data_IF_964568951329
#
_entry.id   IF_964568951329
#
_cell.length_a   1.000
_cell.length_b   1.000
_cell.length_c   1.000
_cell.angle_alpha   90.00
_cell.angle_beta   90.00
_cell.angle_gamma   90.00
#
_symmetry.space_group_name_H-M   'P 1'
#
loop_
_entity.id
_entity.type
_entity.pdbx_description
1 polymer ?
#
# COMPACT_ATOMS: atom_id res chain seq x y z
N UNK A 1 -32.79 15.36 -7.50
CA UNK A 1 -32.74 14.59 -6.30
C UNK A 1 -31.27 14.10 -5.94
N UNK A 2 -29.91 14.49 -5.48
CA UNK A 2 -28.99 14.02 -5.39
C UNK A 2 -29.14 12.87 -4.92
N UNK A 3 -28.21 11.36 -5.56
CA UNK A 3 -27.98 10.09 -5.64
C UNK A 3 -27.63 9.74 -4.70
N UNK A 4 -28.35 8.95 -3.61
CA UNK A 4 -27.87 8.41 -2.21
C UNK A 4 -26.57 7.52 -3.10
N UNK A 5 -25.67 7.99 -2.03
CA UNK A 5 -24.20 8.02 -1.95
C UNK A 5 -24.28 5.61 -1.77
N UNK A 6 -23.80 5.28 -3.25
CA UNK A 6 -23.61 3.73 -3.30
C UNK A 6 -22.96 3.66 -1.97
N UNK A 7 -23.65 2.78 -0.97
CA UNK A 7 -22.68 1.64 0.18
C UNK A 7 -21.51 1.66 -0.29
N UNK A 8 -20.30 1.52 0.01
CA UNK A 8 -19.30 0.81 -0.24
C UNK A 8 -19.52 -0.67 0.59
N UNK A 9 -19.10 -1.74 -0.54
CA UNK A 9 -19.11 -2.80 -0.08
C UNK A 9 -18.39 -3.00 0.90
N UNK A 10 -18.58 -3.87 1.57
CA UNK A 10 -17.11 -4.62 2.57
C UNK A 10 -16.62 -6.59 1.87
N UNK A 11 -15.51 -6.67 1.45
CA UNK A 11 -15.07 -7.78 0.92
C UNK A 11 -14.53 -8.22 2.47
N UNK A 12 -14.96 -8.96 2.42
CA UNK A 12 -14.28 -10.13 3.58
C UNK A 12 -13.23 -11.60 2.95
N UNK A 13 -11.71 -11.27 3.20
CA UNK A 13 -10.98 -11.93 2.12
C UNK A 13 -10.12 -12.50 3.62
N UNK A 14 -9.90 -14.10 2.91
CA UNK A 14 -8.62 -14.42 3.92
C UNK A 14 -7.76 -15.77 3.22
N UNK A 15 -7.41 -15.15 2.26
CA UNK A 15 -5.87 -15.81 1.35
C UNK A 15 -5.39 -14.54 0.61
N UNK A 16 -4.45 -14.72 0.03
CA UNK A 16 -4.11 -13.87 -0.90
C UNK A 16 -4.83 -13.78 -2.34
N UNK A 17 -5.21 -15.01 -2.45
CA UNK A 17 -6.10 -14.93 -3.77
C UNK A 17 -7.11 -14.79 -3.72
N UNK A 18 -7.66 -14.23 -2.77
CA UNK A 18 -8.93 -13.69 -2.82
C UNK A 18 -8.82 -11.93 -2.44
N UNK A 19 -7.88 -11.57 -1.77
CA UNK A 19 -6.77 -10.38 -2.12
C UNK A 19 -6.76 -9.98 -3.44
N UNK A 20 -6.07 -10.41 -3.91
CA UNK A 20 -5.83 -10.47 -5.44
C UNK A 20 -6.76 -10.14 -6.21
N UNK A 21 -7.87 -10.84 -6.24
CA UNK A 21 -9.25 -10.79 -6.93
C UNK A 21 -10.00 -9.72 -6.54
N UNK A 22 -9.97 -9.27 -5.38
CA UNK A 22 -10.40 -7.86 -4.78
C UNK A 22 -9.78 -6.78 -4.55
N UNK A 23 -8.86 -6.82 -5.25
CA UNK A 23 -8.03 -5.59 -5.71
C UNK A 23 -8.46 -5.17 -7.18
N UNK A 24 -8.42 -6.15 -8.09
CA UNK A 24 -8.56 -6.34 -9.29
C UNK A 24 -10.07 -6.06 -9.62
N UNK A 25 -11.13 -6.33 -9.07
CA UNK A 25 -12.66 -6.48 -9.47
C UNK A 25 -13.22 -5.70 -7.98
N UNK A 26 -12.79 -4.77 -7.30
CA UNK A 26 -12.90 -3.92 -6.30
C UNK A 26 -13.76 -2.83 -7.04
N UNK A 27 -15.30 -2.72 -6.93
CA UNK A 27 -15.40 -1.18 -7.39
C UNK A 27 -14.90 -0.05 -7.05
N UNK A 28 -14.77 1.33 -7.33
CA UNK A 28 -14.35 2.43 -6.78
C UNK A 28 -15.05 2.47 -5.36
N UNK A 29 -14.01 3.11 -4.04
CA UNK A 29 -14.66 2.85 -2.86
C UNK A 29 -14.94 1.72 -2.25
N UNK A 30 -14.93 0.54 -2.38
CA UNK A 30 -15.03 -0.94 -1.82
C UNK A 30 -13.96 -0.57 -0.49
N UNK A 31 -14.36 -1.41 0.39
CA UNK A 31 -13.63 -1.65 1.26
C UNK A 31 -13.13 -3.38 1.37
N UNK A 32 -11.89 -3.63 1.25
CA UNK A 32 -11.54 -4.93 1.51
C UNK A 32 -10.91 -5.05 2.84
N UNK A 33 -11.74 -5.84 3.57
CA UNK A 33 -11.20 -6.66 5.35
C UNK A 33 -10.48 -8.13 5.05
N UNK A 34 -8.83 -7.86 5.39
CA UNK A 34 -8.15 -8.99 5.85
C UNK A 34 -8.67 -9.69 7.36
N UNK A 35 -9.50 -10.81 6.98
CA UNK A 35 -9.61 -11.38 8.39
C UNK A 35 -8.91 -12.37 8.64
N UNK A 36 -8.17 -12.83 8.35
CA UNK A 36 -7.05 -14.25 8.87
C UNK A 36 -5.42 -13.27 8.51
N UNK A 37 -4.34 -14.25 8.85
CA UNK A 37 -3.01 -14.08 8.69
C UNK A 37 -2.55 -15.09 7.29
N UNK A 38 -2.14 -14.49 6.82
CA UNK A 38 -1.39 -15.38 5.11
C UNK A 38 0.31 -14.72 5.02
N UNK A 39 0.88 -15.27 4.58
CA UNK A 39 2.13 -14.91 3.90
C UNK A 39 2.49 -15.26 2.44
N UNK A 40 2.14 -14.43 1.25
CA UNK A 40 2.59 -14.03 0.35
C UNK A 40 4.16 -14.11 -0.39
N UNK A 41 4.94 -14.33 -0.99
CA UNK A 41 6.65 -14.38 -0.75
C UNK A 41 6.77 -13.66 -2.75
N UNK A 42 6.16 -14.01 -3.65
CA UNK A 42 6.26 -14.02 -4.93
C UNK A 42 5.18 -13.48 -5.73
N UNK A 43 4.12 -13.30 -5.24
CA UNK A 43 2.92 -12.62 -6.47
C UNK A 43 2.78 -11.27 -6.14
N UNK A 44 3.28 -10.12 -7.00
CA UNK A 44 2.96 -8.99 -6.60
C UNK A 44 1.58 -8.23 -6.56
N UNK A 45 0.90 -7.71 -5.45
CA UNK A 45 -0.50 -7.41 -5.27
C UNK A 45 -0.77 -5.80 -6.01
N UNK A 46 -1.46 -5.82 -7.51
CA UNK A 46 -1.72 -4.62 -7.90
C UNK A 46 -2.88 -4.16 -7.91
N UNK A 47 -2.98 -2.83 -7.85
CA UNK A 47 -4.38 -2.16 -7.47
C UNK A 47 -4.34 -1.44 -8.62
N UNK A 48 -5.36 -1.59 -10.04
CA UNK A 48 -5.29 -1.23 -11.26
C UNK A 48 -5.15 0.61 -11.31
N UNK A 49 -4.85 1.17 -12.60
CA UNK A 49 -5.30 2.66 -12.36
C UNK A 49 -6.16 3.09 -12.09
N UNK A 50 -6.22 4.45 -11.70
CA UNK A 50 -7.82 4.90 -11.67
C UNK A 50 -9.00 4.18 -10.91
N UNK A 51 -8.20 3.36 -9.87
CA UNK A 51 -9.24 2.54 -8.58
C UNK A 51 -9.03 3.34 -7.54
N UNK A 52 -10.12 3.41 -7.17
CA UNK A 52 -9.90 3.95 -5.38
C UNK A 52 -10.41 2.26 -4.30
N UNK A 53 -9.71 2.23 -3.32
CA UNK A 53 -9.93 0.95 -2.81
C UNK A 53 -9.69 1.15 -1.45
N UNK A 54 -10.42 0.81 0.08
CA UNK A 54 -9.84 1.12 1.40
C UNK A 54 -9.41 -0.56 1.62
N UNK A 55 -8.35 -1.01 2.66
CA UNK A 55 -7.66 -2.20 2.60
C UNK A 55 -7.88 -1.81 3.95
N UNK A 56 -8.91 -2.69 4.58
CA UNK A 56 -8.62 -2.90 6.51
C UNK A 56 -8.21 -4.27 6.60
N UNK A 57 -7.07 -4.10 7.33
CA UNK A 57 -6.15 -4.75 7.93
C UNK A 57 -6.43 -5.53 9.37
N UNK A 58 -8.00 -6.28 9.24
CA UNK A 58 -8.47 -6.61 10.41
C UNK A 58 -7.04 -8.16 11.37
N UNK A 59 -6.73 -8.52 10.34
CA UNK A 59 -5.11 -9.64 10.84
C UNK A 59 -3.72 -9.50 10.23
N UNK A 60 -2.73 -9.74 10.87
CA UNK A 60 -1.27 -9.44 10.33
C UNK A 60 -1.14 -10.43 8.99
N UNK A 61 -0.92 -9.80 7.88
CA UNK A 61 -0.37 -10.58 7.04
C UNK A 61 1.36 -10.06 6.18
N UNK A 62 1.66 -10.90 5.30
CA UNK A 62 2.63 -10.81 4.17
C UNK A 62 2.63 -10.78 3.06
N UNK A 63 3.08 -9.71 1.98
CA UNK A 63 2.94 -9.73 0.69
C UNK A 63 4.41 -8.75 -0.01
N UNK A 64 4.74 -9.85 -1.38
CA UNK A 64 5.71 -9.23 -1.69
C UNK A 64 6.03 -7.68 -2.18
N UNK A 65 5.27 -7.73 -2.95
CA UNK A 65 5.26 -5.69 -3.27
C UNK A 65 4.17 -5.44 -3.27
N UNK A 66 3.55 -4.02 -3.21
CA UNK A 66 2.18 -3.48 -3.78
C UNK A 66 2.70 -2.87 -4.83
N UNK A 67 1.68 -2.94 -5.87
CA UNK A 67 1.91 -1.94 -6.80
C UNK A 67 0.86 -1.17 -7.53
N UNK A 68 0.93 -0.53 -7.00
CA UNK A 68 -0.62 1.04 -7.46
C UNK A 68 0.11 1.23 -9.09
N UNK A 69 -1.68 1.36 -9.62
CA UNK A 69 -1.40 2.13 -11.27
C UNK A 69 -1.98 3.43 -10.81
N UNK A 70 -1.43 4.01 -12.16
CA UNK A 70 -1.49 5.65 -11.82
C UNK A 70 -2.66 6.10 -11.68
N UNK A 71 -2.90 7.53 -10.74
CA UNK A 71 -4.24 7.30 -10.37
C UNK A 71 -5.08 7.14 -9.71
N UNK A 72 -4.85 5.98 -9.01
CA UNK A 72 -4.87 5.15 -8.23
C UNK A 72 -4.83 5.60 -6.57
N UNK A 73 -5.59 5.06 -5.42
CA UNK A 73 -5.70 5.83 -4.31
C UNK A 73 -6.09 4.56 -3.75
N UNK A 74 -5.17 4.07 -2.66
CA UNK A 74 -5.08 3.18 -1.58
C UNK A 74 -5.42 3.97 -0.15
N UNK A 75 -6.27 3.51 0.22
CA UNK A 75 -5.85 3.48 1.61
C UNK A 75 -6.14 1.88 2.88
N UNK A 76 -4.89 1.94 3.26
CA UNK A 76 -4.61 1.07 4.73
C UNK A 76 -4.91 1.49 5.96
N UNK A 77 -6.00 1.23 6.34
CA UNK A 77 -6.70 0.70 7.91
C UNK A 77 -6.47 0.06 9.06
N UNK A 78 -6.44 -0.16 9.99
CA UNK A 78 -7.45 -1.21 10.84
C UNK A 78 -7.52 -0.55 12.13
N UNK A 79 -8.69 -1.01 12.89
CA UNK A 79 -9.67 -0.74 13.99
C UNK A 79 -8.50 -1.91 15.05
N UNK A 80 -7.60 -2.40 14.80
CA UNK A 80 -7.33 -2.73 16.14
C UNK A 80 -5.57 -3.22 16.02
N UNK A 81 -4.72 -3.40 16.71
CA UNK A 81 -2.95 -3.54 16.30
C UNK A 81 -2.54 -4.67 15.44
N UNK A 82 -2.20 -4.30 14.18
CA UNK A 82 -2.48 -5.48 12.83
C UNK A 82 -1.10 -4.97 12.15
N UNK A 83 -0.18 -5.75 11.55
CA UNK A 83 0.77 -5.75 10.65
C UNK A 83 0.65 -5.69 9.30
N UNK A 84 0.83 -5.22 8.59
CA UNK A 84 1.06 -5.27 7.08
C UNK A 84 2.60 -5.72 6.76
N UNK A 85 3.19 -6.54 6.43
CA UNK A 85 4.44 -6.32 6.12
C UNK A 85 4.29 -6.78 4.14
N UNK A 86 5.44 -5.84 3.82
CA UNK A 86 6.18 -5.69 2.47
C UNK A 86 7.14 -5.85 2.62
N UNK A 87 7.41 -7.41 2.00
CA UNK A 87 9.12 -7.94 2.16
C UNK A 87 9.05 -9.10 0.68
N UNK A 88 9.89 -8.94 -0.38
CA UNK A 88 10.32 -9.52 -1.04
C UNK A 88 10.47 -9.12 -2.70
N UNK A 89 10.24 -9.26 -3.67
CA UNK A 89 10.22 -8.81 -5.10
C UNK A 89 11.39 -8.15 -5.75
N UNK A 90 11.18 -7.54 -6.85
CA UNK A 90 12.77 -7.37 -8.11
C UNK A 90 13.51 -6.44 -6.91
N UNK A 91 15.14 -6.71 -7.35
CA UNK A 91 15.89 -5.97 -6.60
C UNK A 91 15.62 -4.56 -7.64
N UNK A 92 15.86 -3.26 -6.70
CA UNK A 92 16.00 -1.85 -7.30
C UNK A 92 14.59 -1.21 -8.04
N UNK A 93 13.41 -2.09 -7.33
CA UNK A 93 12.36 -1.75 -7.45
C UNK A 93 11.96 -0.61 -5.56
N UNK A 94 10.56 -0.14 -5.92
CA UNK A 94 9.88 0.26 -4.60
C UNK A 94 9.46 -1.47 -3.68
N UNK A 95 8.85 -1.30 -2.84
CA UNK A 95 8.28 -2.53 -2.28
C UNK A 95 6.34 -2.32 -2.11
N UNK A 96 6.43 -0.94 -2.34
CA UNK A 96 5.14 -0.35 -1.98
C UNK A 96 5.10 0.84 -3.28
N UNK A 97 5.07 0.27 -4.64
CA UNK A 97 5.07 1.15 -5.69
C UNK A 97 4.32 2.35 -5.69
N UNK A 98 4.69 3.33 -5.77
CA UNK A 98 3.30 4.52 -5.73
C UNK A 98 3.30 5.39 -7.12
N UNK A 99 4.03 5.36 -7.82
CA UNK A 99 4.15 6.20 -8.88
C UNK A 99 3.11 6.65 -9.42
N UNK A 100 2.93 8.47 -9.05
CA UNK A 100 1.80 9.04 -9.85
C UNK A 100 0.01 7.86 -9.28
N UNK A 101 0.53 7.54 -8.06
CA UNK A 101 -0.85 7.04 -6.95
C UNK A 101 -0.62 7.90 -5.85
N UNK A 102 -1.85 7.90 -5.07
CA UNK A 102 -1.74 7.84 -3.68
C UNK A 102 -1.92 6.90 -2.65
N UNK A 103 -1.30 6.76 -1.99
CA UNK A 103 -1.09 5.62 -0.27
C UNK A 103 -1.40 6.71 1.04
N UNK A 104 -2.39 6.33 1.49
CA UNK A 104 -2.60 7.09 3.01
C UNK A 104 -2.70 5.60 4.00
N UNK A 105 -2.19 5.92 5.15
CA UNK A 105 -1.91 4.49 5.91
C UNK A 105 -2.64 5.06 7.43
N UNK A 106 -3.42 4.68 7.75
CA UNK A 106 -4.11 5.72 8.79
C UNK A 106 -4.49 4.18 10.05
N UNK A 107 -4.91 4.63 11.09
CA UNK A 107 -5.53 3.53 11.98
C UNK A 107 -4.56 2.98 13.19
N UNK A 108 -4.75 2.02 13.78
CA UNK A 108 -3.47 1.13 14.58
C UNK A 108 -2.76 0.03 13.43
N UNK A 109 -2.22 0.68 11.85
CA UNK A 109 -1.82 -0.20 11.71
C UNK A 109 -0.09 -0.21 11.17
N UNK A 110 0.58 -1.33 11.81
CA UNK A 110 2.21 -1.24 11.20
C UNK A 110 2.67 -1.47 9.85
N UNK A 111 2.97 -1.09 9.06
CA UNK A 111 3.34 -1.04 7.55
C UNK A 111 4.97 -1.44 7.59
N UNK A 112 5.05 -2.95 8.07
CA UNK A 112 6.68 -3.00 7.91
C UNK A 112 6.93 -3.41 6.66
N UNK A 113 8.23 -2.44 6.17
CA UNK A 113 8.35 -2.42 4.50
C UNK A 113 9.94 -2.27 4.45
N UNK A 114 9.97 -3.89 3.94
CA UNK A 114 11.53 -4.07 3.94
C UNK A 114 11.86 -3.40 2.62
N UNK A 115 13.12 -2.39 2.72
CA UNK A 115 13.09 -1.58 1.79
C UNK A 115 14.53 -2.79 0.54
N UNK A 116 14.51 -2.06 -0.62
CA UNK A 116 15.27 -2.77 -1.36
C UNK A 116 16.70 -1.94 -1.43
N UNK A 117 17.72 -2.75 -1.69
CA UNK A 117 19.58 -2.34 -1.57
C UNK A 117 19.54 -0.76 -2.40
N UNK A 118 18.44 -0.39 -3.84
CA UNK A 118 18.69 0.57 -4.46
C UNK A 118 17.54 1.19 -5.01
N UNK A 119 16.26 1.06 -4.03
CA UNK A 119 15.39 1.81 -4.33
C UNK A 119 14.30 1.67 -2.75
N UNK A 120 13.01 3.13 -2.84
CA UNK A 120 12.60 3.42 -1.31
C UNK A 120 12.08 2.19 -0.73
N UNK A 121 11.60 1.97 0.36
CA UNK A 121 10.63 0.72 1.03
C UNK A 121 8.97 0.90 0.08
N UNK A 122 8.94 2.65 0.48
CA UNK A 122 7.78 2.81 -0.47
C UNK A 122 7.85 4.28 -1.06
N UNK A 123 7.32 4.15 -2.15
CA UNK A 123 7.68 5.64 -3.38
C UNK A 123 8.05 4.97 -4.82
N UNK A 124 8.35 6.16 -5.48
CA UNK A 124 8.68 6.01 -7.34
C UNK A 124 9.32 4.89 -7.43
N UNK A 125 9.48 4.41 -8.39
CA UNK A 125 10.66 4.17 -9.47
C UNK A 125 12.01 4.72 -9.25
N UNK A 126 12.77 3.76 -9.75
CA UNK A 126 13.83 4.72 -10.42
C UNK A 126 13.42 5.88 -11.61
N UNK A 127 14.07 6.78 -12.11
CA UNK A 127 13.73 7.71 -12.68
C UNK A 127 11.96 7.84 -12.84
N UNK A 128 11.31 7.65 -12.35
CA UNK A 128 10.29 7.89 -11.85
C UNK A 128 9.79 8.63 -10.86
N UNK A 129 8.97 10.20 -10.40
CA UNK A 129 8.08 10.56 -9.56
C UNK A 129 7.79 9.89 -8.52
N UNK A 130 7.66 9.79 -7.30
CA UNK A 130 6.97 9.25 -6.66
C UNK A 130 5.61 9.80 -6.53
N UNK A 131 4.38 9.11 -5.59
CA UNK A 131 3.20 9.19 -5.70
C UNK A 131 2.72 9.84 -4.10
N UNK A 132 1.69 10.31 -3.67
CA UNK A 132 1.87 11.03 -2.66
C UNK A 132 1.54 9.79 -1.38
N UNK A 133 2.12 9.75 -0.20
CA UNK A 133 1.91 9.01 0.77
C UNK A 133 1.85 9.64 2.25
N UNK A 134 0.95 9.49 2.49
CA UNK A 134 0.37 10.29 3.98
C UNK A 134 0.31 9.33 5.32
N UNK A 135 0.64 9.67 6.70
CA UNK A 135 0.61 8.73 7.40
C UNK A 135 0.33 9.50 8.74
N UNK A 136 -0.87 8.56 8.43
CA UNK A 136 -1.87 8.95 10.56
C UNK A 136 -1.37 8.09 11.14
N UNK A 137 -2.28 8.41 12.11
CA UNK A 137 -2.81 7.44 13.20
C UNK A 137 -1.16 6.83 13.93
N UNK A 138 -1.09 5.71 14.39
CA UNK A 138 -0.05 4.97 14.57
C UNK A 138 0.82 4.28 13.70
N UNK A 139 0.59 4.72 12.27
CA UNK A 139 1.21 4.07 11.25
C UNK A 139 2.90 4.29 11.36
N UNK A 140 3.68 3.41 11.62
CA UNK A 140 4.97 2.72 11.94
C UNK A 140 5.50 2.12 10.08
N UNK A 141 6.62 2.96 9.59
CA UNK A 141 7.16 2.23 8.34
C UNK A 141 8.21 2.21 8.99
N UNK A 142 8.87 0.99 8.85
CA UNK A 142 10.40 0.12 9.17
C UNK A 142 11.10 -0.02 8.28
N UNK A 143 12.42 0.30 7.75
CA UNK A 143 12.88 0.47 6.81
C UNK A 143 14.25 -0.45 7.28
N UNK A 144 14.19 -1.78 6.94
CA UNK A 144 15.25 -2.39 7.16
C UNK A 144 16.44 -2.99 6.10
N UNK A 145 17.70 -1.74 5.94
CA UNK A 145 18.39 -2.46 5.55
C UNK A 145 19.39 -0.51 5.37
N UNK A 146 20.13 -0.67 4.48
CA UNK A 146 21.77 0.00 4.75
C UNK A 146 21.71 1.37 3.72
N UNK A 147 20.62 1.27 2.70
CA UNK A 147 21.24 2.02 1.81
C UNK A 147 19.89 2.37 1.15
N UNK A 148 18.95 2.05 1.01
CA UNK A 148 17.17 2.65 0.98
C UNK A 148 16.41 3.73 1.40
N UNK A 149 16.08 5.14 1.42
CA UNK A 149 15.05 5.79 1.86
C UNK A 149 13.69 4.59 2.58
N UNK A 150 13.44 5.06 3.79
CA UNK A 150 12.28 4.67 4.20
C UNK A 150 10.91 5.10 2.85
N UNK A 151 10.71 6.25 2.87
CA UNK A 151 10.01 6.67 2.32
C UNK A 151 10.67 8.06 1.49
N UNK A 152 10.40 7.82 -0.04
CA UNK A 152 11.14 8.52 -1.24
C UNK A 152 11.28 8.37 -2.81
N UNK A 153 11.41 8.74 -3.43
CA UNK A 153 11.52 8.62 -4.80
C UNK A 153 13.10 7.28 -5.13
N UNK A 154 12.44 6.70 -6.41
CA UNK A 154 13.64 5.51 -6.62
C UNK A 154 14.90 6.77 -7.16
N UNK A 155 16.29 6.12 -7.14
CA UNK A 155 17.22 6.37 -7.63
C UNK A 155 17.17 7.61 -8.63
N UNK A 156 17.48 8.57 -8.59
CA UNK A 156 17.68 9.68 -9.08
C UNK A 156 16.31 10.51 -9.66
N UNK A 157 15.32 10.39 -8.55
CA UNK A 157 14.07 11.15 -8.59
C UNK A 157 13.60 11.85 -7.14
N UNK A 158 13.17 12.60 -7.65
CA UNK A 158 12.57 13.62 -6.14
C UNK A 158 11.89 12.66 -5.34
N UNK A 159 12.02 12.63 -4.23
CA UNK A 159 11.25 11.81 -3.05
C UNK A 159 10.05 12.64 -3.11
N UNK A 160 8.77 11.85 -2.95
CA UNK A 160 7.41 12.03 -2.33
C UNK A 160 7.03 13.42 -1.51
N UNK A 161 6.69 14.56 -1.65
CA UNK A 161 6.16 15.29 -0.60
C UNK A 161 5.39 14.41 0.79
N UNK A 162 6.03 14.78 1.88
CA UNK A 162 5.84 14.50 3.12
C UNK A 162 4.99 16.01 3.49
N UNK A 163 3.25 15.72 3.43
CA UNK A 163 2.51 17.13 4.01
C UNK A 163 2.32 17.16 5.54
N UNK A 164 3.09 18.15 6.27
CA UNK A 164 3.57 18.25 7.08
C UNK A 164 2.15 18.90 8.03
N UNK A 165 1.27 17.40 8.55
CA UNK A 165 0.00 18.14 9.42
C UNK A 165 0.68 19.37 10.50
N UNK A 166 0.08 20.19 10.44
CA UNK A 166 0.15 21.49 11.65
C UNK A 166 -0.88 21.30 12.21
#
# INVERSE_FOLDING_TARGET
>A
MPATPAMADTITVSTFAELQNAFTDAASDDTVAVDSEFTETVEVLELPASKTLTLDVGASFTVPTIQLGAGSNLTITSASASTLTVQGGTPALARIRTTGATLNVDGDVVLSVTASTDAAAIGGDPGSPGGTVTLGGTAAVTARNSSGTAIGGGSGADGGDHPHHR
#
